data_IF_922616860525
#
_entry.id   IF_922616860525
#
_cell.length_a   1.000
_cell.length_b   1.000
_cell.length_c   1.000
_cell.angle_alpha   90.00
_cell.angle_beta   90.00
_cell.angle_gamma   90.00
#
_symmetry.space_group_name_H-M   'P 1'
#
loop_
_entity.id
_entity.type
_entity.pdbx_description
1 polymer ?
#
# COMPACT_ATOMS: atom_id res chain seq x y z
N UNK A 1 19.84 -5.07 -21.37
CA UNK A 1 19.24 -3.96 -20.73
C UNK A 1 19.17 -3.58 -19.85
N UNK A 2 17.92 -3.99 -19.17
CA UNK A 2 16.92 -3.47 -17.77
C UNK A 2 17.71 -3.06 -16.49
N UNK A 3 19.37 -4.46 -16.42
CA UNK A 3 20.07 -4.20 -15.18
C UNK A 3 21.55 -3.29 -15.16
N UNK A 4 21.46 -2.91 -16.77
CA UNK A 4 22.38 -1.90 -17.08
C UNK A 4 21.90 -0.18 -16.92
N UNK A 5 20.61 0.00 -16.99
CA UNK A 5 19.86 1.07 -16.80
C UNK A 5 20.05 1.07 -15.46
N UNK A 6 19.53 0.29 -14.56
CA UNK A 6 19.29 0.39 -13.16
C UNK A 6 20.68 0.80 -12.34
N UNK A 7 22.32 0.05 -12.93
CA UNK A 7 23.08 0.18 -12.50
C UNK A 7 23.81 1.55 -12.76
N UNK A 8 23.02 2.54 -14.14
CA UNK A 8 23.21 4.12 -14.31
C UNK A 8 22.93 4.68 -13.63
N UNK A 9 21.30 4.38 -12.92
CA UNK A 9 20.73 5.21 -12.26
C UNK A 9 21.32 5.18 -11.35
N UNK A 10 21.62 4.17 -10.39
CA UNK A 10 22.40 3.77 -9.11
C UNK A 10 23.57 4.61 -9.18
N UNK A 11 24.41 4.48 -10.22
CA UNK A 11 25.85 5.59 -10.32
C UNK A 11 25.39 7.50 -10.27
N UNK A 12 24.66 7.62 -10.78
CA UNK A 12 23.85 9.20 -11.10
C UNK A 12 23.41 9.29 -9.35
N UNK A 13 22.79 8.48 -8.93
CA UNK A 13 22.22 8.74 -7.32
C UNK A 13 23.63 9.48 -6.80
N UNK A 14 24.60 8.23 -6.36
CA UNK A 14 25.85 7.90 -6.08
C UNK A 14 26.94 9.48 -5.99
N UNK A 15 26.73 9.76 -7.51
CA UNK A 15 27.22 11.01 -7.70
C UNK A 15 26.68 12.19 -7.50
N UNK A 16 25.63 12.06 -7.56
CA UNK A 16 25.05 13.00 -6.88
C UNK A 16 24.57 13.40 -5.35
N UNK A 17 24.82 12.27 -4.25
CA UNK A 17 24.88 12.97 -2.91
C UNK A 17 26.70 13.41 -2.65
N UNK A 18 27.46 12.85 -3.81
CA UNK A 18 28.84 12.95 -3.78
C UNK A 18 28.96 15.02 -3.49
N UNK A 19 28.21 15.21 -4.78
CA UNK A 19 28.02 16.43 -5.18
C UNK A 19 27.91 17.17 -4.29
N UNK A 20 26.36 16.44 -3.36
CA UNK A 20 25.58 17.31 -2.62
C UNK A 20 26.36 17.64 -1.43
N UNK A 21 27.75 16.60 -1.31
CA UNK A 21 28.55 17.24 -0.01
C UNK A 21 29.78 17.74 -0.40
N UNK A 22 29.89 18.51 -1.93
CA UNK A 22 30.98 19.33 -2.08
C UNK A 22 30.36 20.80 -2.27
N UNK A 23 30.41 21.09 -1.93
CA UNK A 23 30.40 22.73 -1.51
C UNK A 23 31.40 23.61 -3.06
N UNK A 24 31.71 22.77 -3.32
CA UNK A 24 32.65 23.71 -4.69
C UNK A 24 32.49 23.85 -6.07
N UNK A 25 31.98 22.58 -6.64
CA UNK A 25 30.80 21.91 -7.69
C UNK A 25 30.05 22.48 -8.16
N UNK A 26 30.14 24.27 -9.07
CA UNK A 26 28.52 24.85 -9.49
C UNK A 26 27.97 23.92 -9.97
N UNK A 27 26.72 23.70 -9.69
CA UNK A 27 25.67 22.91 -10.44
C UNK A 27 25.44 23.30 -11.83
N UNK A 28 25.95 23.03 -12.96
CA UNK A 28 25.13 23.81 -14.23
C UNK A 28 24.06 22.94 -14.82
N UNK A 29 22.62 23.47 -13.90
CA UNK A 29 21.35 23.13 -13.82
C UNK A 29 21.24 21.70 -13.02
N UNK A 30 19.97 22.60 -12.12
CA UNK A 30 19.14 21.35 -11.40
C UNK A 30 18.81 20.39 -11.72
N UNK A 31 19.40 19.32 -12.17
CA UNK A 31 18.90 18.04 -12.60
C UNK A 31 18.17 17.53 -11.51
N UNK A 32 17.54 17.46 -11.38
CA UNK A 32 16.14 16.89 -10.29
C UNK A 32 16.31 15.34 -10.34
N UNK A 33 16.49 14.81 -9.21
CA UNK A 33 17.20 13.52 -8.88
C UNK A 33 15.34 12.90 -9.25
N UNK A 34 15.75 11.52 -9.24
CA UNK A 34 14.11 10.22 -9.86
C UNK A 34 14.68 9.56 -8.32
N UNK A 35 13.59 9.61 -7.66
CA UNK A 35 13.69 8.66 -6.54
C UNK A 35 12.30 7.51 -6.98
N UNK A 36 13.19 6.39 -7.28
CA UNK A 36 11.53 5.13 -8.04
C UNK A 36 11.25 4.35 -6.00
N UNK A 37 10.08 4.47 -6.06
CA UNK A 37 9.78 4.00 -4.81
C UNK A 37 8.28 3.32 -5.03
N UNK A 38 8.62 2.04 -4.34
CA UNK A 38 7.26 1.15 -4.29
C UNK A 38 6.43 1.44 -2.95
N UNK A 39 4.74 1.15 -3.36
CA UNK A 39 3.76 1.37 -2.14
C UNK A 39 2.72 0.87 -2.57
N UNK A 40 2.62 0.15 -1.29
CA UNK A 40 0.68 -0.61 -1.64
C UNK A 40 -0.18 0.13 -1.77
N UNK A 41 -1.03 0.24 -2.61
CA UNK A 41 -2.53 0.98 -3.12
C UNK A 41 -2.85 1.30 -1.98
N UNK A 42 -3.26 0.85 -0.87
CA UNK A 42 -4.23 1.52 0.26
C UNK A 42 -3.39 2.31 0.52
N UNK A 43 -2.29 2.39 0.80
CA UNK A 43 -1.05 3.49 1.52
C UNK A 43 -0.89 4.67 0.64
N UNK A 44 -0.97 4.73 -0.71
CA UNK A 44 -0.54 5.63 -1.77
C UNK A 44 -2.60 6.48 -1.43
N UNK A 45 -3.26 5.22 -1.53
CA UNK A 45 -4.91 6.44 -1.41
C UNK A 45 -5.19 6.94 -0.14
N UNK A 46 -4.42 6.97 0.80
CA UNK A 46 -4.80 7.19 1.71
C UNK A 46 -3.76 8.51 2.68
N UNK A 47 -2.45 7.72 3.44
CA UNK A 47 -1.59 8.62 3.66
C UNK A 47 -0.11 9.03 2.98
N UNK A 48 0.36 8.26 2.42
CA UNK A 48 1.40 8.09 1.59
C UNK A 48 1.57 9.25 0.33
N UNK A 49 0.28 9.68 -0.33
CA UNK A 49 0.33 10.49 -1.19
C UNK A 49 0.58 12.05 -0.58
N UNK A 50 0.36 12.34 0.70
CA UNK A 50 0.53 13.75 1.06
C UNK A 50 1.56 13.93 1.49
N UNK A 51 2.03 12.48 2.16
CA UNK A 51 3.80 12.67 2.80
C UNK A 51 4.75 12.97 1.95
N UNK A 52 4.74 12.22 0.36
CA UNK A 52 5.40 12.40 -0.37
C UNK A 52 5.30 13.77 -1.42
N UNK A 53 4.03 14.57 -1.16
CA UNK A 53 3.78 15.62 -1.87
C UNK A 53 4.42 16.71 -0.47
N UNK A 54 4.92 17.02 0.52
CA UNK A 54 5.55 17.55 1.83
C UNK A 54 6.94 17.37 1.51
N UNK A 55 7.23 15.71 1.02
CA UNK A 55 8.63 16.24 0.70
C UNK A 55 9.22 16.59 -0.59
N UNK A 56 8.63 16.07 -1.87
CA UNK A 56 8.33 16.61 -2.59
C UNK A 56 9.00 18.23 -2.94
N UNK A 57 8.02 19.22 -2.06
CA UNK A 57 7.89 20.33 -1.61
C UNK A 57 9.08 20.83 -1.22
N UNK A 58 10.02 20.32 -0.11
CA UNK A 58 10.89 20.61 0.42
C UNK A 58 12.53 19.80 -0.42
N UNK A 59 12.34 19.46 -1.38
CA UNK A 59 13.57 18.81 -2.08
C UNK A 59 13.58 18.69 -3.37
N UNK A 60 14.31 18.93 -3.98
CA UNK A 60 14.90 19.11 -5.68
C UNK A 60 14.51 17.66 -6.29
N UNK A 61 13.79 17.03 -5.37
CA UNK A 61 13.46 15.23 -6.08
C UNK A 61 12.21 15.16 -7.43
N UNK A 62 12.40 14.42 -7.89
CA UNK A 62 10.79 13.56 -8.47
C UNK A 62 10.94 11.57 -8.14
N UNK A 63 9.48 11.79 -7.60
CA UNK A 63 9.35 11.02 -7.30
C UNK A 63 8.63 9.72 -8.73
N UNK A 64 8.70 8.83 -8.61
CA UNK A 64 8.55 7.64 -9.56
C UNK A 64 8.03 6.17 -8.52
N UNK A 65 6.62 6.36 -8.75
CA UNK A 65 5.86 5.16 -7.65
C UNK A 65 5.28 4.14 -8.57
N UNK A 66 6.31 3.39 -8.10
CA UNK A 66 5.32 1.88 -8.67
C UNK A 66 4.13 1.68 -7.47
N UNK A 67 3.31 0.72 -7.59
CA UNK A 67 1.64 0.34 -7.16
C UNK A 67 2.32 -1.15 -7.06
N UNK A 68 1.80 -2.25 -6.18
CA UNK A 68 1.98 -3.20 -6.14
C UNK A 68 0.91 -3.71 -4.56
N UNK A 69 0.33 -4.97 -4.52
CA UNK A 69 0.10 -5.39 -3.24
C UNK A 69 1.07 -5.22 -1.93
N UNK A 70 0.45 -5.22 -0.85
CA UNK A 70 1.29 -5.01 0.73
C UNK A 70 2.20 -5.98 0.75
N UNK A 71 1.65 -7.54 0.07
CA UNK A 71 2.69 -8.41 0.17
C UNK A 71 3.73 -8.12 -0.83
N UNK A 72 3.62 -7.54 -1.98
CA UNK A 72 4.79 -7.81 -2.88
C UNK A 72 5.77 -6.67 -3.15
N UNK A 73 4.93 -5.84 -2.56
CA UNK A 73 6.36 -4.07 -2.40
C UNK A 73 7.69 -4.43 -2.39
N UNK A 74 8.23 -5.23 -1.19
CA UNK A 74 9.44 -6.18 -0.92
C UNK A 74 10.44 -6.32 -2.32
N UNK A 75 9.85 -7.00 -3.21
CA UNK A 75 10.39 -7.52 -4.17
C UNK A 75 10.82 -6.96 -5.14
N UNK A 76 10.02 -5.70 -5.17
CA UNK A 76 10.73 -4.64 -6.45
C UNK A 76 11.77 -4.09 -5.58
N UNK A 77 11.84 -3.73 -4.07
CA UNK A 77 13.49 -3.39 -3.40
C UNK A 77 14.07 -4.39 -4.02
N UNK A 78 13.77 -5.79 -3.45
CA UNK A 78 14.97 -7.16 -3.77
C UNK A 78 15.87 -6.77 -4.98
N UNK A 79 14.43 -6.47 -5.79
CA UNK A 79 15.18 -6.69 -7.41
C UNK A 79 15.92 -5.37 -7.63
N UNK A 80 16.07 -4.39 -7.01
CA UNK A 80 16.82 -3.51 -7.11
C UNK A 80 15.93 -2.24 -8.50
N UNK A 81 14.68 -2.40 -8.70
CA UNK A 81 14.10 -1.68 -9.40
C UNK A 81 13.41 -0.36 -8.28
N UNK A 82 13.20 -0.19 -7.33
CA UNK A 82 13.41 0.66 -6.35
C UNK A 82 14.40 1.00 -5.13
N UNK A 83 14.50 2.02 -4.79
CA UNK A 83 15.48 2.51 -3.67
C UNK A 83 14.77 2.28 -2.22
N UNK A 84 13.19 2.49 -2.07
CA UNK A 84 12.75 2.28 -0.82
C UNK A 84 11.48 1.44 -1.19
N UNK A 85 10.74 1.18 -0.65
CA UNK A 85 9.43 0.26 -0.75
C UNK A 85 8.29 0.85 1.35
N UNK A 86 7.82 0.61 0.51
CA UNK A 86 6.17 0.44 1.81
C UNK A 86 5.78 -1.12 1.88
N UNK A 87 6.06 -2.18 2.85
CA UNK A 87 6.31 -3.48 3.14
C UNK A 87 5.20 -3.63 3.99
N UNK A 88 4.73 -4.81 4.08
CA UNK A 88 3.84 -5.80 5.47
C UNK A 88 4.81 -6.52 5.72
N UNK A 89 5.81 -6.73 4.93
CA UNK A 89 7.42 -7.53 5.43
C UNK A 89 7.73 -7.00 6.49
N UNK A 90 7.73 -8.20 7.75
CA UNK A 90 8.37 -7.85 8.98
C UNK A 90 9.77 -8.41 8.76
N UNK A 91 10.69 -8.73 7.90
CA UNK A 91 11.90 -9.33 7.44
C UNK A 91 12.37 -8.16 6.59
N UNK A 92 13.70 -7.52 6.98
CA UNK A 92 14.56 -6.78 5.97
C UNK A 92 15.03 -7.59 4.52
N UNK A 93 14.92 -6.59 3.72
CA UNK A 93 15.33 -6.48 2.92
C UNK A 93 17.10 -6.43 2.83
N UNK A 94 17.97 -7.34 2.11
CA UNK A 94 19.07 -7.14 2.26
C UNK A 94 19.65 -5.85 1.76
N UNK A 95 20.84 -5.66 3.01
CA UNK A 95 21.41 -4.24 2.41
C UNK A 95 20.59 -2.53 2.93
N UNK A 96 19.19 -2.87 3.42
CA UNK A 96 18.08 -2.03 3.14
C UNK A 96 17.86 -1.50 5.01
N UNK A 97 17.83 -0.15 5.47
CA UNK A 97 17.34 -0.07 6.58
C UNK A 97 15.73 -0.53 6.65
N UNK A 98 15.59 -0.73 7.71
CA UNK A 98 13.37 -0.96 8.52
C UNK A 98 13.54 -0.44 9.51
N UNK A 99 12.38 0.36 8.81
CA UNK A 99 11.17 0.90 10.52
C UNK A 99 10.22 1.13 9.92
N UNK A 100 9.38 0.35 10.95
CA UNK A 100 8.39 0.43 11.51
C UNK A 100 7.13 1.32 11.40
N UNK A 101 6.38 1.62 10.54
CA UNK A 101 5.54 2.74 10.25
C UNK A 101 4.10 2.67 11.16
N UNK A 102 3.57 1.46 11.89
CA UNK A 102 2.45 1.04 12.17
C UNK A 102 1.89 0.35 11.83
N UNK A 103 0.31 0.02 11.76
CA UNK A 103 -0.36 -0.76 11.16
C UNK A 103 -1.81 0.17 10.51
N UNK A 104 -2.04 -0.21 9.08
CA UNK A 104 -2.81 -0.07 8.77
C UNK A 104 -4.23 -1.00 8.75
N UNK A 105 -5.26 -0.49 9.75
CA UNK A 105 -6.64 -1.12 10.05
C UNK A 105 -7.45 -0.84 9.09
N UNK A 106 -7.59 -2.04 8.52
CA UNK A 106 -9.09 -2.26 7.44
C UNK A 106 -10.31 -3.08 8.77
N UNK A 107 -11.19 -3.34 8.03
CA UNK A 107 -12.76 -3.14 8.11
C UNK A 107 -13.37 -3.85 7.20
N UNK A 108 -13.76 -4.94 7.32
CA UNK A 108 -15.19 -5.76 6.68
C UNK A 108 -16.46 -4.77 6.16
N UNK A 109 -16.32 -4.53 4.84
CA UNK A 109 -17.93 -3.19 4.94
C UNK A 109 -18.52 -3.75 3.43
N UNK A 110 -19.80 -3.22 3.49
CA UNK A 110 -20.16 -3.38 2.56
C UNK A 110 -21.46 -2.44 2.36
N UNK A 111 -22.51 -1.84 1.41
CA UNK A 111 -23.50 -1.26 1.17
C UNK A 111 -24.48 -1.93 2.27
N UNK A 112 -25.45 -1.15 2.94
CA UNK A 112 -26.77 -1.60 3.88
C UNK A 112 -27.11 -2.80 3.01
N UNK A 113 -27.94 -2.40 1.50
CA UNK A 113 -28.58 -3.03 0.60
C UNK A 113 -28.02 -4.80 0.15
N UNK A 114 -26.47 -4.54 0.32
CA UNK A 114 -25.82 -5.89 0.13
C UNK A 114 -25.41 -6.63 1.76
N UNK A 115 -25.86 -5.76 2.72
CA UNK A 115 -25.84 -6.50 4.30
C UNK A 115 -27.08 -7.79 4.46
N UNK A 116 -28.11 -6.25 3.87
CA UNK A 116 -29.87 -7.26 4.09
C UNK A 116 -29.65 -7.93 3.38
N UNK A 117 -29.36 -8.04 2.08
CA UNK A 117 -29.52 -9.35 0.91
C UNK A 117 -28.53 -10.42 1.40
N UNK A 118 -27.09 -10.34 1.55
CA UNK A 118 -26.99 -11.92 1.73
C UNK A 118 -26.23 -11.72 3.31
N UNK A 119 -26.33 -11.01 4.47
CA UNK A 119 -25.75 -11.42 5.40
C UNK A 119 -27.18 -11.07 6.65
N UNK A 120 -28.77 -11.17 6.35
CA UNK A 120 -29.52 -11.28 7.16
C UNK A 120 -29.35 -11.68 8.63
N UNK A 121 -29.37 -12.94 8.36
CA UNK A 121 -28.73 -14.15 9.29
C UNK A 121 -27.82 -14.00 10.30
N UNK A 122 -26.67 -13.08 9.62
CA UNK A 122 -25.25 -12.80 10.09
C UNK A 122 -24.16 -13.29 9.19
N UNK A 123 -23.38 -12.96 9.85
CA UNK A 123 -21.47 -13.16 8.97
C UNK A 123 -20.87 -14.39 9.13
N UNK A 124 -21.45 -15.44 8.69
CA UNK A 124 -20.41 -16.75 8.78
C UNK A 124 -20.11 -17.52 7.55
N UNK A 125 -19.62 -18.52 8.26
CA UNK A 125 -18.61 -19.62 6.75
C UNK A 125 -20.08 -20.01 5.50
N UNK A 126 -21.27 -20.02 5.83
CA UNK A 126 -22.37 -20.20 4.90
C UNK A 126 -22.45 -18.99 4.04
N UNK A 127 -23.18 -18.04 4.56
CA UNK A 127 -23.44 -16.63 3.88
C UNK A 127 -21.88 -15.98 2.91
N UNK A 128 -20.56 -16.19 3.85
CA UNK A 128 -19.42 -15.83 3.04
C UNK A 128 -19.21 -16.29 1.52
N UNK A 129 -19.63 -17.59 1.92
CA UNK A 129 -19.24 -18.57 0.68
C UNK A 129 -20.12 -18.39 -0.79
N UNK A 130 -21.37 -17.77 -0.30
CA UNK A 130 -22.40 -16.98 -1.43
C UNK A 130 -22.23 -15.67 -1.73
N UNK A 131 -21.88 -14.55 -0.49
CA UNK A 131 -21.65 -13.75 -0.64
C UNK A 131 -20.14 -12.92 -1.68
N UNK A 132 -20.42 -12.23 -3.15
CA UNK A 132 -19.48 -11.97 -3.53
C UNK A 132 -18.46 -10.62 -2.76
N UNK A 133 -17.07 -10.91 -2.93
CA UNK A 133 -16.32 -10.58 -2.05
C UNK A 133 -15.31 -9.32 -2.92
N UNK A 134 -14.75 -8.57 -2.83
CA UNK A 134 -13.79 -7.73 -3.86
C UNK A 134 -12.72 -7.99 -3.26
N UNK A 135 -11.68 -8.26 -4.46
CA UNK A 135 -10.02 -8.04 -4.06
C UNK A 135 -9.21 -7.39 -5.16
N UNK A 136 -8.49 -6.68 -4.48
CA UNK A 136 -7.65 -5.89 -5.23
C UNK A 136 -6.80 -6.74 -6.26
N UNK A 137 -6.22 -7.40 -6.17
CA UNK A 137 -5.83 -8.79 -6.99
C UNK A 137 -5.51 -9.84 -7.04
N UNK A 138 -5.87 -11.46 -8.00
CA UNK A 138 -5.71 -12.52 -7.52
C UNK A 138 -4.52 -13.15 -6.56
N UNK A 139 -3.65 -12.47 -5.74
CA UNK A 139 -2.53 -12.61 -4.86
C UNK A 139 -3.23 -12.04 -3.97
N UNK A 140 -4.41 -11.01 -3.69
CA UNK A 140 -4.97 -10.30 -2.60
C UNK A 140 -5.26 -11.41 -1.41
N UNK A 141 -5.02 -11.48 -0.60
CA UNK A 141 -5.53 -12.47 0.79
C UNK A 141 -6.10 -11.61 1.96
N UNK A 142 -6.38 -10.18 1.79
CA UNK A 142 -6.90 -9.84 2.88
C UNK A 142 -8.23 -10.45 3.57
N UNK A 143 -9.14 -10.57 2.24
CA UNK A 143 -10.31 -11.18 2.77
C UNK A 143 -10.77 -12.99 3.35
N UNK A 144 -9.35 -13.48 2.75
CA UNK A 144 -9.02 -15.18 2.92
C UNK A 144 -8.76 -14.75 4.40
N UNK A 145 -7.64 -13.96 5.14
CA UNK A 145 -7.14 -13.73 6.58
C UNK A 145 -8.17 -13.52 7.18
N UNK A 146 -9.00 -12.42 6.72
CA UNK A 146 -10.10 -12.07 7.60
C UNK A 146 -11.25 -12.91 8.10
N UNK A 147 -11.74 -13.84 7.03
CA UNK A 147 -12.62 -15.12 6.68
C UNK A 147 -11.94 -16.15 7.65
N UNK A 148 -11.07 -16.22 7.97
CA UNK A 148 -9.92 -17.42 8.18
C UNK A 148 -10.09 -17.21 9.73
N UNK A 149 -9.64 -15.68 10.21
CA UNK A 149 -9.81 -15.58 11.62
C UNK A 149 -11.35 -15.61 12.04
N UNK A 150 -12.14 -15.18 11.39
CA UNK A 150 -13.70 -15.50 11.75
C UNK A 150 -14.34 -16.55 12.08
N UNK A 151 -14.16 -17.43 10.91
CA UNK A 151 -14.34 -18.80 10.95
C UNK A 151 -13.29 -19.85 11.27
N UNK A 152 -12.54 -19.78 11.83
CA UNK A 152 -11.96 -20.96 12.00
C UNK A 152 -11.05 -22.11 10.99
N UNK A 153 -11.39 -21.57 9.69
CA UNK A 153 -11.56 -22.19 8.51
C UNK A 153 -11.05 -21.82 7.24
N UNK A 154 -10.57 -22.57 6.60
CA UNK A 154 -10.76 -21.87 4.94
C UNK A 154 -12.40 -22.03 4.47
N UNK A 155 -12.54 -20.95 3.97
CA UNK A 155 -13.92 -20.75 3.23
C UNK A 155 -13.61 -20.00 1.88
N UNK A 156 -13.73 -20.84 0.62
CA UNK A 156 -13.87 -20.20 -0.68
C UNK A 156 -15.16 -19.08 -1.04
N UNK A 157 -14.47 -17.92 -1.65
CA UNK A 157 -14.54 -16.61 -1.68
C UNK A 157 -15.62 -16.68 -3.15
N UNK A 158 -16.78 -16.24 -3.98
CA UNK A 158 -16.79 -15.68 -5.09
C UNK A 158 -15.78 -14.13 -5.15
N UNK A 159 -15.70 -13.89 -5.80
CA UNK A 159 -14.48 -12.69 -5.96
C UNK A 159 -14.81 -11.99 -7.48
N UNK A 160 -14.66 -10.49 -6.95
CA UNK A 160 -14.87 -9.59 -8.47
C UNK A 160 -12.96 -8.98 -7.88
N UNK A 161 -12.19 -8.62 -8.89
CA UNK A 161 -11.06 -7.98 -9.45
C UNK A 161 -11.42 -6.47 -9.44
N UNK A 162 -10.49 -5.19 -9.39
CA UNK A 162 -10.47 -4.24 -8.60
C UNK A 162 -9.54 -3.83 -8.85
N UNK A 163 -8.37 -3.62 -9.65
CA UNK A 163 -6.93 -3.43 -9.31
C UNK A 163 -7.00 -1.36 -8.64
N UNK A 164 -7.69 -1.00 -8.04
CA UNK A 164 -7.90 0.68 -7.10
C UNK A 164 -8.63 0.74 -6.24
N UNK A 165 -8.13 1.43 -4.89
CA UNK A 165 -8.57 1.43 -3.28
C UNK A 165 -9.29 2.41 -3.88
N UNK A 166 -9.46 3.21 -4.54
CA UNK A 166 -10.83 4.10 -4.62
C UNK A 166 -12.24 3.23 -5.62
N UNK A 167 -11.86 2.84 -6.35
CA UNK A 167 -12.86 1.73 -7.31
C UNK A 167 -13.61 1.18 -6.32
N UNK A 168 -12.49 0.03 -5.53
CA UNK A 168 -13.22 -0.75 -4.67
C UNK A 168 -14.36 -0.20 -3.52
N UNK A 169 -14.05 0.90 -3.09
CA UNK A 169 -14.75 1.61 -2.46
C UNK A 169 -16.12 2.07 -2.86
N UNK A 170 -15.75 2.33 -4.17
CA UNK A 170 -17.04 2.73 -4.88
C UNK A 170 -17.90 1.25 -5.09
N UNK A 171 -17.65 0.77 -5.42
CA UNK A 171 -17.72 -0.66 -5.75
C UNK A 171 -19.12 -1.47 -4.63
N UNK A 172 -18.03 -1.36 -3.33
CA UNK A 172 -18.80 -1.50 -2.46
C UNK A 172 -19.70 -0.76 -1.90
N UNK A 173 -19.88 0.23 -2.11
CA UNK A 173 -20.95 1.00 -1.67
C UNK A 173 -22.09 1.46 -2.74
N UNK A 174 -21.59 0.76 -4.06
CA UNK A 174 -22.93 1.06 -5.20
C UNK A 174 -23.33 -1.06 -4.61
N UNK A 175 -22.96 -2.00 -4.01
CA UNK A 175 -23.46 -3.33 -3.38
C UNK A 175 -23.25 -4.38 -4.52
N UNK A 176 -21.66 -4.17 -5.15
CA UNK A 176 -21.55 -4.76 -5.79
C UNK A 176 -20.85 -6.21 -5.15
N UNK A 177 -20.05 -5.59 -3.84
CA UNK A 177 -19.56 -6.87 -2.80
C UNK A 177 -19.56 -6.44 -1.44
N UNK A 178 -18.54 -7.07 -1.13
CA UNK A 178 -17.99 -6.83 0.49
C UNK A 178 -16.70 -6.83 0.07
N UNK A 179 -15.93 -6.03 0.84
CA UNK A 179 -14.18 -5.97 1.14
C UNK A 179 -13.60 -5.76 2.24
N UNK A 180 -12.25 -5.87 2.53
CA UNK A 180 -11.69 -4.81 3.71
C UNK A 180 -11.34 -3.85 2.81
N UNK A 181 -11.37 -2.66 3.55
CA UNK A 181 -11.05 -1.57 3.34
C UNK A 181 -10.07 -0.51 4.46
N UNK A 182 -9.22 0.05 4.24
CA UNK A 182 -8.66 0.86 4.99
C UNK A 182 -9.39 1.60 5.79
N UNK A 183 -9.48 1.32 7.31
CA UNK A 183 -10.52 2.65 7.88
C UNK A 183 -10.74 4.06 7.37
N UNK A 184 -9.20 4.56 7.53
CA UNK A 184 -9.50 5.89 7.29
C UNK A 184 -9.92 6.00 5.78
N UNK A 185 -9.78 4.87 4.64
CA UNK A 185 -10.22 5.50 3.39
C UNK A 185 -12.17 5.51 3.50
N UNK A 186 -12.53 4.85 4.40
CA UNK A 186 -14.24 4.69 4.20
C UNK A 186 -14.45 5.37 5.67
N UNK A 187 -14.06 6.02 6.48
CA UNK A 187 -14.87 6.47 7.41
C UNK A 187 -16.04 7.90 7.39
N UNK A 188 -15.96 8.21 6.29
CA UNK A 188 -16.66 9.08 5.77
C UNK A 188 -18.29 8.23 5.12
N UNK A 189 -17.82 7.42 4.47
CA UNK A 189 -18.98 6.70 4.13
C UNK A 189 -19.69 5.60 5.45
N UNK A 190 -18.69 5.25 6.46
CA UNK A 190 -19.34 4.77 7.53
C UNK A 190 -20.00 5.93 7.82
N UNK A 191 -19.75 6.97 8.20
CA UNK A 191 -20.65 7.76 9.02
C UNK A 191 -21.72 8.63 8.12
N UNK A 192 -21.64 8.51 6.99
CA UNK A 192 -23.30 8.67 5.94
C UNK A 192 -24.01 7.43 6.07
N UNK A 193 -23.77 6.11 6.46
CA UNK A 193 -24.38 5.20 6.19
C UNK A 193 -24.15 4.66 4.82
N UNK A 194 -22.91 5.19 3.64
CA UNK A 194 -23.01 4.55 2.81
C UNK A 194 -22.92 3.06 2.40
N UNK A 195 -21.41 2.97 3.72
CA UNK A 195 -20.98 1.34 3.89
C UNK A 195 -21.15 1.79 5.39
N UNK A 196 -21.76 -0.22 5.64
CA UNK A 196 -21.61 -0.40 6.75
C UNK A 196 -20.49 -1.53 7.26
N UNK A 197 -19.80 -1.98 8.77
CA UNK A 197 -18.92 -2.59 8.90
C UNK A 197 -19.80 -3.84 9.02
N UNK A 198 -19.33 -4.77 8.70
CA UNK A 198 -19.96 -6.68 8.81
C UNK A 198 -19.48 -6.78 10.40
N UNK A 199 -18.62 -6.51 10.74
CA UNK A 199 -18.09 -6.70 11.86
C UNK A 199 -17.32 -5.87 12.83
N UNK A 200 -18.00 -4.67 13.37
CA UNK A 200 -16.79 -3.62 13.61
C UNK A 200 -15.68 -4.15 14.89
N UNK A 201 -16.29 -5.51 15.43
CA UNK A 201 -15.01 -5.35 16.62
C UNK A 201 -14.47 -6.40 16.07
N UNK A 202 -14.10 -6.74 14.85
CA UNK A 202 -13.06 -7.75 14.34
C UNK A 202 -12.06 -7.07 13.16
N UNK A 203 -11.25 -5.67 13.54
CA UNK A 203 -11.29 -5.59 12.44
C UNK A 203 -9.58 -6.38 12.03
N UNK A 204 -9.17 -6.36 10.94
CA UNK A 204 -7.62 -6.81 10.54
C UNK A 204 -6.63 -5.52 10.30
N UNK A 205 -5.67 -5.67 11.60
CA UNK A 205 -4.82 -4.75 11.14
C UNK A 205 -3.07 -5.49 10.56
N UNK A 206 -2.66 -4.75 9.74
CA UNK A 206 -1.62 -5.44 9.21
C UNK A 206 -0.61 -4.63 9.20
N UNK A 207 0.73 -5.01 9.69
CA UNK A 207 1.86 -4.02 10.31
C UNK A 207 2.32 -3.30 8.40
N UNK A 208 2.93 -2.55 8.79
CA UNK A 208 3.47 -1.61 7.64
C UNK A 208 5.16 -1.72 8.23
N UNK A 209 5.74 -0.67 6.95
CA UNK A 209 7.11 -0.93 7.05
C UNK A 209 7.98 0.08 6.08
N UNK A 210 8.70 1.09 6.32
CA UNK A 210 9.52 1.52 5.18
C UNK A 210 10.75 0.95 5.00
N UNK A 211 11.13 0.50 4.11
CA UNK A 211 12.55 -0.13 4.05
C UNK A 211 13.04 0.84 2.69
N UNK A 212 13.94 0.80 3.07
CA UNK A 212 15.29 1.67 1.56
C UNK A 212 16.41 1.26 1.80
N UNK A 213 16.86 1.27 0.53
CA UNK A 213 18.18 0.97 0.50
C UNK A 213 19.53 2.16 1.28
N UNK A 214 20.66 1.53 1.91
CA UNK A 214 21.81 2.33 2.90
C UNK A 214 22.32 3.24 2.09
N UNK A 215 22.52 2.60 0.74
CA UNK A 215 23.46 3.55 -0.24
C UNK A 215 22.87 4.74 -0.32
N UNK A 216 21.57 4.93 -0.60
CA UNK A 216 20.87 6.10 -0.75
C UNK A 216 19.85 6.80 0.36
N UNK A 217 20.43 6.61 1.82
CA UNK A 217 19.46 6.70 2.97
C UNK A 217 19.71 8.66 3.23
N UNK A 218 20.40 9.37 2.98
CA UNK A 218 20.46 10.79 2.66
C UNK A 218 19.93 11.36 1.90
N UNK A 219 19.38 10.85 0.94
CA UNK A 219 18.33 11.17 -0.49
C UNK A 219 17.02 11.11 0.19
N UNK A 220 16.56 10.10 1.50
CA UNK A 220 15.49 9.55 1.16
C UNK A 220 15.06 10.07 2.89
N UNK A 221 15.87 11.02 3.30
CA UNK A 221 16.09 11.39 5.27
C UNK A 221 14.87 12.27 5.30
N UNK A 222 14.54 13.44 4.99
CA UNK A 222 13.09 14.13 4.37
C UNK A 222 12.12 13.02 4.00
N UNK A 223 12.08 11.82 3.97
CA UNK A 223 10.73 11.06 3.84
C UNK A 223 10.86 10.23 4.71
N UNK A 224 11.78 9.89 5.74
CA UNK A 224 12.10 8.77 6.36
C UNK A 224 11.53 9.48 7.70
N UNK A 225 12.10 10.87 8.33
CA UNK A 225 11.31 11.39 9.24
C UNK A 225 9.73 12.32 9.25
#
# INVERSE_FOLDING_TARGET
GRRLCQHVDRVRLLEHELQAGLPTLDPAGEARVRLPVAVNADSLATWFAPAVAAFAASAPVLLDVAVDDEGHTAEWLRGGAVLAAVTASARPVAGCNHRPLGAMRYLAAASPAFVHQHFADGVDAASLARAPSLVFSPKDELQTRWVRRLCGQHVELPRHTLPSSQAFVVAAAAGMGWGLHPESLIAEHLRQGTLVALLPNLPLDVPLYWQHARATSGLLDGLTH
#
